data_IF_422332574831
#
_entry.id   IF_422332574831
#
_cell.length_a   1.000
_cell.length_b   1.000
_cell.length_c   1.000
_cell.angle_alpha   90.00
_cell.angle_beta   90.00
_cell.angle_gamma   90.00
#
_symmetry.space_group_name_H-M   'P 1'
#
loop_
_entity.id
_entity.type
_entity.pdbx_description
1 polymer ?
#
# COMPACT_ATOMS: atom_id res chain seq x y z
N UNK A 1 0.52 -14.48 -34.13
CA UNK A 1 0.34 -14.36 -33.10
C UNK A 1 -0.06 -12.93 -32.33
N UNK A 2 0.99 -12.67 -32.12
CA UNK A 2 1.18 -10.98 -31.54
C UNK A 2 0.52 -10.11 -32.64
N UNK A 3 1.06 -10.16 -34.19
CA UNK A 3 -0.07 -9.23 -35.24
C UNK A 3 -1.43 -9.20 -34.79
N UNK A 4 -2.14 -10.69 -34.32
CA UNK A 4 -3.70 -10.62 -34.10
C UNK A 4 -3.73 -10.16 -33.16
N UNK A 5 -3.26 -9.99 -31.71
CA UNK A 5 -3.44 -9.53 -30.77
C UNK A 5 -3.39 -8.04 -30.91
N UNK A 6 -2.71 -7.47 -31.24
CA UNK A 6 -2.00 -5.98 -31.88
C UNK A 6 -3.60 -5.30 -32.69
N UNK A 7 -4.25 -6.29 -33.66
CA UNK A 7 -5.14 -6.16 -34.15
C UNK A 7 -6.50 -5.68 -33.12
N UNK A 8 -7.00 -6.80 -32.70
CA UNK A 8 -7.59 -7.05 -31.33
C UNK A 8 -7.82 -5.40 -30.74
N UNK A 9 -6.41 -5.15 -30.22
CA UNK A 9 -6.01 -3.53 -29.48
C UNK A 9 -6.65 -2.93 -30.16
N UNK A 10 -6.18 -2.80 -31.30
CA UNK A 10 -6.93 -1.20 -32.72
C UNK A 10 -7.94 -1.30 -32.59
N UNK A 11 -8.77 -2.56 -32.89
CA UNK A 11 -10.12 -2.47 -33.23
C UNK A 11 -10.71 -2.48 -31.71
N UNK A 12 -10.64 -2.38 -30.60
CA UNK A 12 -11.46 -2.33 -29.74
C UNK A 12 -12.09 -1.12 -29.45
N UNK A 13 -12.78 -0.95 -28.94
CA UNK A 13 -13.61 0.50 -28.58
C UNK A 13 -12.80 0.66 -27.28
N UNK A 14 -13.42 2.21 -26.97
CA UNK A 14 -12.48 2.62 -25.43
C UNK A 14 -12.49 1.92 -24.08
N UNK A 15 -13.21 1.02 -24.09
CA UNK A 15 -13.23 0.26 -22.82
C UNK A 15 -12.36 -1.44 -23.19
N UNK A 16 -12.18 -1.65 -24.06
CA UNK A 16 -10.87 -2.52 -24.22
C UNK A 16 -12.25 -3.65 -25.10
N UNK A 17 -13.57 -3.21 -25.56
CA UNK A 17 -14.25 -4.56 -26.22
C UNK A 17 -13.70 -4.58 -27.19
N UNK A 18 -13.54 -5.44 -27.80
CA UNK A 18 -13.68 -5.78 -29.72
C UNK A 18 -15.22 -5.97 -29.87
N UNK A 19 -15.47 -5.49 -30.99
CA UNK A 19 -17.36 -5.41 -31.05
C UNK A 19 -16.73 -5.93 -32.61
N UNK A 20 -16.17 -7.17 -32.81
CA UNK A 20 -16.11 -8.08 -34.30
C UNK A 20 -16.46 -9.22 -33.93
N UNK A 21 -17.22 -9.92 -34.97
CA UNK A 21 -17.45 -11.40 -35.28
C UNK A 21 -16.44 -12.37 -35.40
N UNK A 22 -16.23 -13.05 -35.03
CA UNK A 22 -15.27 -14.11 -35.63
C UNK A 22 -14.88 -14.16 -37.16
N UNK A 23 -16.03 -14.21 -37.66
CA UNK A 23 -15.62 -14.23 -39.44
C UNK A 23 -15.52 -13.03 -39.88
N UNK A 24 -15.20 -11.86 -39.15
CA UNK A 24 -14.86 -10.63 -39.50
C UNK A 24 -13.21 -10.54 -39.15
N UNK A 25 -13.05 -10.32 -37.81
CA UNK A 25 -11.59 -10.94 -37.76
C UNK A 25 -10.56 -11.95 -38.37
N UNK A 26 -11.46 -13.02 -39.10
CA UNK A 26 -11.10 -14.01 -39.90
C UNK A 26 -10.49 -13.41 -41.33
N UNK A 27 -11.26 -12.18 -41.81
CA UNK A 27 -11.39 -12.09 -43.04
C UNK A 27 -10.48 -10.45 -43.14
N UNK A 28 -10.41 -9.88 -41.84
CA UNK A 28 -9.48 -8.65 -41.83
C UNK A 28 -8.13 -9.04 -41.43
N UNK A 29 -7.81 -10.29 -41.18
CA UNK A 29 -6.55 -10.75 -40.70
C UNK A 29 -5.79 -11.76 -41.79
N UNK A 30 -6.64 -11.94 -42.80
CA UNK A 30 -6.51 -13.20 -44.31
C UNK A 30 -6.41 -14.32 -43.30
N UNK A 31 -7.35 -15.05 -42.81
CA UNK A 31 -6.72 -16.33 -41.72
C UNK A 31 -8.42 -17.15 -41.57
N UNK A 32 -7.96 -18.41 -41.29
CA UNK A 32 -9.46 -19.14 -41.00
C UNK A 32 -10.44 -18.68 -39.36
N UNK A 33 -11.33 -18.86 -39.62
CA UNK A 33 -12.14 -18.81 -38.40
C UNK A 33 -11.57 -19.59 -37.06
N UNK A 34 -11.23 -20.61 -38.18
CA UNK A 34 -10.35 -22.09 -36.72
C UNK A 34 -9.04 -21.26 -36.20
N UNK A 35 -8.39 -20.52 -37.24
CA UNK A 35 -7.11 -19.82 -36.74
C UNK A 35 -7.78 -19.32 -35.84
N UNK A 36 -8.54 -18.06 -35.72
CA UNK A 36 -8.52 -17.21 -35.05
C UNK A 36 -9.03 -17.75 -33.52
N UNK A 37 -9.77 -18.36 -33.52
CA UNK A 37 -10.04 -19.16 -32.41
C UNK A 37 -8.59 -20.08 -31.56
N UNK A 38 -8.37 -21.02 -32.31
CA UNK A 38 -6.97 -21.20 -31.95
C UNK A 38 -6.16 -19.82 -30.74
N UNK A 39 -6.29 -18.95 -32.03
CA UNK A 39 -4.95 -17.29 -31.19
C UNK A 39 -6.42 -16.85 -30.00
N UNK A 40 -7.63 -17.19 -30.14
CA UNK A 40 -8.35 -16.39 -28.96
C UNK A 40 -8.34 -17.30 -27.55
N UNK A 41 -8.25 -18.73 -27.78
CA UNK A 41 -7.93 -19.60 -26.69
C UNK A 41 -6.04 -19.45 -26.17
N UNK A 42 -5.57 -19.14 -27.18
CA UNK A 42 -4.10 -18.95 -26.57
C UNK A 42 -3.80 -17.69 -25.71
N UNK A 43 -4.70 -16.75 -26.42
CA UNK A 43 -4.39 -15.06 -25.18
C UNK A 43 -5.52 -15.30 -24.19
N UNK A 44 -6.45 -16.03 -24.36
CA UNK A 44 -7.12 -16.47 -22.79
C UNK A 44 -6.39 -17.19 -21.85
N UNK A 45 -5.49 -18.47 -22.26
CA UNK A 45 -4.65 -18.97 -21.66
C UNK A 45 -3.34 -17.88 -20.99
N UNK A 46 -3.18 -16.71 -22.05
CA UNK A 46 -1.83 -15.97 -21.20
C UNK A 46 -2.88 -14.91 -20.51
N UNK A 47 -3.89 -14.68 -20.50
CA UNK A 47 -5.03 -14.12 -19.51
C UNK A 47 -5.37 -12.45 -19.76
N UNK A 48 -4.68 -12.35 -20.99
CA UNK A 48 -4.66 -11.40 -21.89
C UNK A 48 -5.97 -10.50 -22.68
N UNK A 49 -7.07 -12.03 -22.49
CA UNK A 49 -8.75 -11.19 -22.59
C UNK A 49 -9.27 -12.30 -22.02
N UNK A 50 -10.54 -11.69 -21.93
CA UNK A 50 -12.15 -12.65 -21.54
C UNK A 50 -13.01 -12.43 -22.91
N UNK A 51 -13.97 -13.62 -22.70
CA UNK A 51 -14.97 -13.79 -23.68
C UNK A 51 -15.98 -13.45 -22.77
N UNK A 52 -16.86 -12.31 -23.01
CA UNK A 52 -18.01 -11.94 -22.42
C UNK A 52 -18.79 -12.34 -23.06
N UNK A 53 -20.33 -12.88 -22.96
CA UNK A 53 -21.40 -13.60 -23.17
C UNK A 53 -22.16 -13.88 -24.95
N UNK A 54 -22.81 -13.41 -25.79
CA UNK A 54 -22.85 -13.59 -27.21
C UNK A 54 -21.76 -13.04 -27.92
N UNK A 55 -20.07 -14.22 -27.71
CA UNK A 55 -18.63 -13.72 -28.79
C UNK A 55 -18.36 -12.48 -28.58
N UNK A 56 -18.48 -11.56 -27.60
CA UNK A 56 -17.78 -10.84 -27.58
C UNK A 56 -16.23 -10.63 -26.92
N UNK A 57 -15.13 -10.17 -27.03
CA UNK A 57 -13.76 -10.27 -26.59
C UNK A 57 -13.14 -8.92 -25.78
N UNK A 58 -13.19 -9.45 -24.41
CA UNK A 58 -12.57 -8.16 -23.92
C UNK A 58 -11.46 -8.21 -23.57
N UNK A 59 -10.12 -6.97 -23.96
CA UNK A 59 -9.07 -7.09 -23.61
C UNK A 59 -9.27 -6.63 -22.04
N UNK A 60 -8.22 -7.91 -21.40
CA UNK A 60 -7.92 -7.34 -19.75
C UNK A 60 -6.26 -6.36 -20.17
N UNK A 61 -6.53 -5.22 -18.77
CA UNK A 61 -5.39 -4.32 -18.98
C UNK A 61 -5.59 -3.79 -20.18
N UNK A 62 -6.63 -3.40 -20.52
CA UNK A 62 -6.34 -2.34 -21.72
C UNK A 62 -6.31 -1.22 -21.99
N UNK A 63 -6.66 -0.43 -20.63
CA UNK A 63 -5.98 0.98 -20.78
C UNK A 63 -4.18 0.90 -20.30
N UNK A 64 -3.90 -0.12 -19.98
CA UNK A 64 -2.22 -0.17 -20.01
C UNK A 64 -1.37 -0.18 -21.59
N UNK A 65 -2.14 -0.73 -22.21
CA UNK A 65 -1.72 -1.29 -23.18
C UNK A 65 -2.13 0.20 -24.59
N UNK A 66 -3.09 0.70 -24.30
CA UNK A 66 -3.30 2.06 -24.99
C UNK A 66 -2.07 2.93 -24.37
N UNK A 67 -1.97 3.43 -23.63
CA UNK A 67 -0.59 4.15 -22.99
C UNK A 67 -2.14 4.88 -21.67
N UNK A 68 -3.63 5.09 -22.01
CA UNK A 68 -4.26 5.48 -20.97
C UNK A 68 -3.44 5.19 -19.56
N UNK A 69 -2.99 5.99 -18.59
CA UNK A 69 -3.09 5.75 -17.28
C UNK A 69 -4.12 5.89 -16.84
N UNK A 70 -4.02 4.27 -16.61
CA UNK A 70 -5.63 4.16 -15.36
C UNK A 70 -4.87 4.51 -14.36
N UNK A 71 -5.04 5.62 -13.50
CA UNK A 71 -4.93 5.66 -12.17
C UNK A 71 -5.93 4.83 -11.17
N UNK A 72 -5.69 3.73 -11.51
CA UNK A 72 -5.74 2.59 -10.69
C UNK A 72 -4.81 1.99 -10.00
N UNK A 73 -3.54 2.95 -10.12
CA UNK A 73 -3.20 3.26 -8.13
C UNK A 73 -4.52 3.63 -7.68
N UNK A 74 -5.69 3.01 -7.08
CA UNK A 74 -5.64 3.64 -5.77
C UNK A 74 -4.73 4.19 -4.99
N UNK A 75 -4.28 5.03 -5.19
CA UNK A 75 -3.53 5.40 -3.93
C UNK A 75 -4.40 5.15 -2.65
N UNK A 76 -4.21 4.12 -2.32
CA UNK A 76 -4.69 3.76 -0.82
C UNK A 76 -4.24 5.08 -0.38
N UNK A 77 -5.51 6.31 0.01
CA UNK A 77 -5.72 7.12 1.14
C UNK A 77 -5.59 6.17 2.00
N UNK A 78 -4.47 6.26 2.95
CA UNK A 78 -4.47 6.04 4.52
C UNK A 78 -5.87 6.72 5.37
N UNK A 79 -6.14 5.87 5.69
CA UNK A 79 -7.35 6.17 6.56
C UNK A 79 -6.79 6.28 8.07
N UNK A 80 -6.95 7.51 8.62
CA UNK A 80 -7.03 7.64 9.69
C UNK A 80 -8.08 7.48 10.93
N UNK A 81 -9.14 7.16 10.77
CA UNK A 81 -10.21 7.11 11.21
C UNK A 81 -9.88 5.79 12.80
N UNK A 82 -8.62 4.93 12.73
CA UNK A 82 -8.54 4.44 14.02
C UNK A 82 -7.70 5.14 15.08
N UNK A 83 -7.62 6.78 15.22
CA UNK A 83 -7.24 7.66 16.08
C UNK A 83 -8.21 7.80 16.60
N UNK A 84 -7.94 7.18 18.25
CA UNK A 84 -8.78 8.60 19.37
C UNK A 84 -8.53 10.00 18.97
N UNK A 85 -9.25 10.83 19.03
CA UNK A 85 -9.34 11.73 19.44
C UNK A 85 -8.11 12.76 20.27
N UNK A 86 -7.96 12.24 21.43
CA UNK A 86 -7.09 12.36 22.41
C UNK A 86 -5.75 12.45 22.15
N UNK A 87 -5.38 11.82 20.88
CA UNK A 87 -4.08 11.15 19.95
C UNK A 87 -3.83 11.87 18.99
N UNK A 88 -4.52 12.82 18.30
CA UNK A 88 -5.30 12.62 17.44
C UNK A 88 -3.74 14.31 16.94
N UNK A 89 -3.77 14.82 18.02
CA UNK A 89 -2.24 15.77 17.83
C UNK A 89 -0.83 15.14 17.77
N UNK A 90 -0.75 14.28 18.93
CA UNK A 90 0.56 13.83 19.04
C UNK A 90 0.63 12.89 18.04
N UNK A 91 -0.29 12.24 17.32
CA UNK A 91 0.06 11.29 16.39
C UNK A 91 0.20 11.82 14.94
N UNK A 92 -0.50 12.90 14.93
CA UNK A 92 -0.19 13.66 13.43
C UNK A 92 0.89 14.60 13.77
N UNK A 93 1.38 14.86 14.34
CA UNK A 93 2.61 15.64 14.46
C UNK A 93 3.58 14.65 14.47
N UNK A 94 3.37 13.30 14.59
CA UNK A 94 4.91 12.25 14.60
C UNK A 94 4.73 12.21 12.66
N UNK A 95 3.52 12.05 12.14
CA UNK A 95 3.73 11.90 10.77
C UNK A 95 3.79 13.02 10.03
N UNK A 96 3.54 13.81 10.44
CA UNK A 96 4.29 15.33 9.64
C UNK A 96 6.01 15.30 9.65
N UNK A 97 6.58 14.78 11.04
CA UNK A 97 8.50 14.63 10.85
C UNK A 97 8.22 13.78 10.07
N UNK A 98 7.91 12.40 9.95
CA UNK A 98 8.06 11.23 9.31
C UNK A 98 7.93 11.70 7.71
N UNK A 99 6.94 12.68 7.13
CA UNK A 99 6.58 12.93 5.91
C UNK A 99 7.68 14.08 5.52
N UNK A 100 8.67 14.80 6.28
CA UNK A 100 10.02 15.54 6.06
C UNK A 100 10.71 14.73 5.73
N UNK A 101 11.42 13.84 7.04
CA UNK A 101 12.34 12.37 6.35
C UNK A 101 12.08 11.64 5.21
N UNK A 102 11.04 11.64 4.43
CA UNK A 102 10.55 10.78 3.35
C UNK A 102 10.82 9.48 3.38
N UNK A 103 10.40 8.55 4.84
CA UNK A 103 10.39 7.67 5.47
C UNK A 103 8.65 7.29 6.15
N UNK A 104 7.65 8.03 5.01
CA UNK A 104 6.39 7.37 5.04
C UNK A 104 6.21 6.33 5.48
N UNK A 105 5.08 5.71 6.26
CA UNK A 105 4.43 4.35 6.53
C UNK A 105 3.61 4.40 5.16
N UNK A 106 4.02 3.78 3.91
CA UNK A 106 3.10 3.29 2.90
C UNK A 106 1.77 2.43 3.29
N UNK A 107 1.86 1.71 4.33
CA UNK A 107 0.61 0.63 4.17
C UNK A 107 -0.08 1.12 5.17
N UNK A 108 -1.56 0.97 5.64
CA UNK A 108 -2.74 0.77 6.52
C UNK A 108 -2.11 0.51 7.46
N UNK A 109 -1.47 -1.36 7.47
CA UNK A 109 -1.37 -1.90 8.51
C UNK A 109 0.09 -1.51 9.65
N UNK A 110 0.99 -0.77 8.81
CA UNK A 110 2.09 -0.05 9.44
C UNK A 110 1.76 1.37 10.19
N UNK A 111 0.54 1.96 9.73
CA UNK A 111 0.15 3.53 9.92
C UNK A 111 -0.61 2.75 11.45
N UNK A 112 -1.44 1.93 11.33
CA UNK A 112 -1.83 1.30 12.45
C UNK A 112 -1.18 0.76 13.68
N UNK A 113 0.03 0.07 13.40
CA UNK A 113 0.91 -0.53 13.83
C UNK A 113 1.89 0.62 14.74
N UNK A 114 2.22 1.56 14.27
CA UNK A 114 2.77 2.84 14.77
C UNK A 114 1.77 3.48 16.24
N UNK A 115 0.87 3.28 15.63
CA UNK A 115 -0.11 4.00 16.41
C UNK A 115 -0.35 3.21 17.34
N UNK A 116 -0.75 1.84 17.42
CA UNK A 116 -1.00 1.16 18.79
C UNK A 116 0.48 0.88 19.52
N UNK A 117 1.69 1.08 18.70
CA UNK A 117 2.99 0.94 19.60
C UNK A 117 2.76 2.55 20.37
N UNK A 118 2.17 3.49 19.83
CA UNK A 118 2.36 4.60 20.58
C UNK A 118 1.41 5.02 21.68
N UNK A 119 0.69 4.18 21.47
CA UNK A 119 -0.51 3.69 22.85
C UNK A 119 0.19 3.24 24.17
N UNK A 120 0.95 1.98 23.37
CA UNK A 120 1.20 0.75 24.45
C UNK A 120 2.35 1.43 25.00
N UNK A 121 3.44 2.80 24.57
CA UNK A 121 4.42 2.99 25.11
C UNK A 121 4.62 4.22 26.32
N UNK A 122 2.87 4.55 25.60
CA UNK A 122 2.96 6.03 26.19
C UNK A 122 1.37 5.50 27.96
N UNK A 123 1.44 4.20 27.84
CA UNK A 123 0.67 3.51 28.88
C UNK A 123 -0.95 3.98 28.98
N UNK A 124 -1.23 4.27 27.58
CA UNK A 124 -2.38 4.69 27.73
C UNK A 124 -3.11 6.33 28.19
N UNK A 125 -1.53 7.12 27.84
CA UNK A 125 -1.85 8.54 28.48
C UNK A 125 -1.50 9.64 27.56
N UNK A 126 -2.66 10.55 26.92
CA UNK A 126 -2.71 11.06 25.28
C UNK A 126 -1.03 12.24 25.99
N UNK A 127 -1.00 12.74 27.20
CA UNK A 127 -0.03 13.33 27.42
C UNK A 127 0.95 12.89 27.46
N UNK A 128 1.89 11.80 28.13
CA UNK A 128 2.32 10.89 28.21
C UNK A 128 3.16 10.89 26.06
N UNK A 129 2.11 10.38 25.42
CA UNK A 129 1.94 10.18 24.06
C UNK A 129 2.66 11.50 23.65
N UNK A 130 2.37 12.67 23.54
CA UNK A 130 2.83 13.94 23.14
C UNK A 130 4.46 13.81 23.23
N UNK A 131 4.80 13.78 24.82
CA UNK A 131 5.99 14.29 25.16
C UNK A 131 6.85 13.05 24.75
N UNK A 132 6.68 12.08 24.58
CA UNK A 132 7.20 11.04 23.50
C UNK A 132 7.50 11.71 21.95
N UNK A 133 6.46 11.68 21.67
CA UNK A 133 6.56 12.54 20.06
C UNK A 133 7.12 13.53 19.93
N UNK A 134 7.22 14.63 20.87
CA UNK A 134 8.29 15.56 21.06
C UNK A 134 9.74 15.29 21.48
N UNK A 135 9.89 14.43 22.55
CA UNK A 135 11.46 13.99 22.26
C UNK A 135 11.88 13.25 21.83
N UNK A 136 11.58 12.66 20.56
CA UNK A 136 11.57 11.81 19.10
C UNK A 136 11.98 12.63 18.55
N UNK A 137 11.29 13.77 18.02
CA UNK A 137 11.48 14.72 17.26
C UNK A 137 12.80 15.72 17.70
N UNK A 138 13.03 15.90 18.59
CA UNK A 138 14.02 16.62 19.15
C UNK A 138 15.28 15.64 18.87
N UNK A 139 15.26 14.62 18.90
CA UNK A 139 16.09 13.57 19.16
C UNK A 139 16.70 13.31 17.81
N UNK A 140 15.96 13.49 16.84
CA UNK A 140 15.93 13.03 15.19
C UNK A 140 15.66 11.29 15.88
N UNK A 141 15.25 10.81 15.99
CA UNK A 141 14.90 9.52 16.17
C UNK A 141 14.21 8.55 15.01
N UNK A 142 14.64 7.21 14.63
CA UNK A 142 14.28 7.00 13.51
C UNK A 142 12.54 6.44 13.94
N UNK A 143 12.64 6.07 15.30
CA UNK A 143 11.09 5.30 15.89
C UNK A 143 10.75 5.93 16.94
N UNK A 144 9.92 5.88 17.44
CA UNK A 144 8.91 6.05 19.02
C UNK A 144 9.50 4.94 19.85
N UNK A 145 10.25 5.29 21.39
CA UNK A 145 10.40 4.57 22.38
C UNK A 145 9.72 4.95 23.72
N UNK A 146 10.16 4.16 24.58
CA UNK A 146 9.66 4.65 24.96
C UNK A 146 10.20 5.36 26.54
N UNK A 147 9.67 6.05 27.12
CA UNK A 147 10.85 7.26 28.17
C UNK A 147 11.35 6.57 29.44
N UNK A 148 12.39 6.49 29.14
CA UNK A 148 13.26 5.46 30.71
C UNK A 148 13.00 6.59 31.59
N UNK A 149 12.02 5.94 32.98
CA UNK A 149 11.87 6.43 33.64
C UNK A 149 13.22 6.58 34.52
N UNK A 150 13.67 7.79 35.18
CA UNK A 150 14.22 7.80 35.81
C UNK A 150 14.03 7.29 37.42
N UNK A 151 14.12 6.21 37.68
CA UNK A 151 14.05 5.28 38.67
C UNK A 151 15.41 6.36 39.58
N UNK A 152 14.70 6.57 40.41
CA UNK A 152 14.83 7.07 41.68
C UNK A 152 15.27 5.86 42.74
N UNK A 153 16.18 4.97 42.52
CA UNK A 153 16.42 3.94 43.48
C UNK A 153 16.46 4.59 44.47
N UNK A 154 15.35 4.56 45.15
CA UNK A 154 15.96 4.68 46.94
C UNK A 154 17.08 3.92 47.26
N UNK A 155 18.55 3.86 46.95
CA UNK A 155 19.42 3.79 47.24
C UNK A 155 19.42 3.95 49.35
N UNK A 156 18.55 3.22 49.86
CA UNK A 156 18.61 2.99 51.31
C UNK A 156 20.45 3.44 51.72
N UNK A 157 20.88 4.16 51.95
CA UNK A 157 22.37 4.56 52.03
C UNK A 157 22.63 4.27 53.69
N UNK A 158 21.14 4.01 54.26
CA UNK A 158 21.60 3.57 56.12
C UNK A 158 21.92 2.22 56.13
N UNK A 159 21.84 1.23 54.96
CA UNK A 159 22.83 -0.11 55.72
C UNK A 159 23.78 -0.54 54.68
N UNK A 160 24.65 0.19 54.63
CA UNK A 160 26.18 -0.16 53.97
C UNK A 160 27.10 -0.27 55.37
N UNK A 161 26.99 -1.15 56.00
CA UNK A 161 27.85 -1.22 56.79
C UNK A 161 29.31 -1.75 56.15
N UNK A 162 30.50 -0.67 56.53
CA UNK A 162 31.50 -0.91 55.81
C UNK A 162 32.15 -2.18 56.95
N UNK A 163 32.33 -3.41 56.44
CA UNK A 163 33.84 -3.93 57.47
C UNK A 163 35.00 -3.26 56.96
N UNK A 164 35.35 -2.93 57.39
CA UNK A 164 37.01 -2.58 58.01
C UNK A 164 37.22 -3.63 58.74
N UNK A 165 38.15 -4.32 58.50
CA UNK A 165 39.07 -5.24 59.13
C UNK A 165 40.59 -5.23 58.28
N UNK A 166 41.46 -4.62 58.95
CA UNK A 166 42.95 -5.02 58.22
C UNK A 166 43.49 -6.93 58.25
#
# INVERSE_FOLDING_TARGET
>A
MAQFFLYLLFSSDDNGMVRKTIRQMAADNDMSTRKVLQYLSEIKTLKACMTEGRGGVKICNYPFYIGKQTNTSTKATLSYDFVEDEYKDAFFKWIEFKRGCKKMYNTQSSLQTCYNHLKKISNNNPSLAMQIVEESIANNWSGLYARKENKKDNINLKNMKYDSEW
#
